data_IF_771013395502
#
_entry.id   IF_771013395502
#
_cell.length_a   1.000
_cell.length_b   1.000
_cell.length_c   1.000
_cell.angle_alpha   90.00
_cell.angle_beta   90.00
_cell.angle_gamma   90.00
#
_symmetry.space_group_name_H-M   'P 1'
#
loop_
_entity.id
_entity.type
_entity.pdbx_description
1 polymer ?
#
# COMPACT_ATOMS: atom_id res chain seq x y z
N UNK A 1 11.60 -75.16 30.15
CA UNK A 1 11.25 -74.63 28.62
C UNK A 1 10.50 -73.30 29.78
N UNK A 2 10.89 -72.31 29.41
CA UNK A 2 10.55 -71.03 29.21
C UNK A 2 10.18 -70.18 30.26
N UNK A 3 10.48 -69.24 30.19
CA UNK A 3 11.00 -68.20 31.02
C UNK A 3 9.73 -67.15 31.15
N UNK A 4 9.29 -66.50 32.27
CA UNK A 4 7.92 -65.59 32.09
C UNK A 4 8.50 -64.27 33.70
N UNK A 5 9.08 -63.01 32.47
CA UNK A 5 9.20 -62.29 33.61
C UNK A 5 8.08 -60.98 33.87
N UNK A 6 7.84 -60.48 34.84
CA UNK A 6 7.12 -60.07 35.20
C UNK A 6 7.32 -58.26 34.62
N UNK A 7 5.64 -57.92 34.41
CA UNK A 7 5.42 -56.21 33.84
C UNK A 7 5.96 -55.08 34.90
N UNK A 8 6.65 -54.33 34.27
CA UNK A 8 7.02 -53.41 34.87
C UNK A 8 6.11 -52.08 34.74
N UNK A 9 5.72 -51.13 35.84
CA UNK A 9 4.95 -50.04 35.86
C UNK A 9 5.12 -49.05 34.89
N UNK A 10 4.17 -48.11 34.73
CA UNK A 10 4.23 -46.95 34.35
C UNK A 10 4.57 -45.62 35.08
N UNK A 11 5.48 -45.01 34.68
CA UNK A 11 5.35 -43.57 35.52
C UNK A 11 5.62 -42.41 34.12
N UNK A 12 4.90 -41.47 33.58
CA UNK A 12 5.57 -40.65 32.91
C UNK A 12 6.00 -39.40 33.50
N UNK A 13 6.61 -38.92 32.90
CA UNK A 13 6.90 -37.15 33.35
C UNK A 13 7.66 -36.41 32.02
N UNK A 14 6.92 -35.39 32.07
CA UNK A 14 7.17 -34.51 30.68
C UNK A 14 8.21 -34.07 30.35
N UNK A 15 8.86 -34.58 29.00
CA UNK A 15 9.85 -33.39 28.53
C UNK A 15 8.85 -32.73 27.61
N UNK A 16 8.65 -31.33 28.15
CA UNK A 16 8.62 -29.99 27.53
C UNK A 16 8.91 -29.76 26.30
N UNK A 17 8.70 -30.17 24.76
CA UNK A 17 9.21 -29.77 23.38
C UNK A 17 9.04 -28.54 23.38
N UNK A 18 10.33 -27.70 23.88
CA UNK A 18 10.43 -26.58 22.98
C UNK A 18 10.18 -26.32 21.30
N UNK A 19 9.18 -25.85 21.26
CA UNK A 19 9.20 -25.58 19.50
C UNK A 19 10.49 -24.47 19.56
N UNK A 20 11.07 -25.28 18.67
CA UNK A 20 12.45 -24.33 18.10
C UNK A 20 12.09 -23.77 17.12
N UNK A 21 11.48 -22.13 17.81
CA UNK A 21 11.55 -21.01 16.64
C UNK A 21 12.10 -20.78 15.69
N UNK A 22 13.06 -21.63 15.58
CA UNK A 22 14.35 -21.68 14.34
C UNK A 22 14.27 -22.37 13.01
N UNK A 23 13.06 -23.55 13.02
CA UNK A 23 12.93 -24.47 12.01
C UNK A 23 11.61 -24.42 11.10
N UNK A 24 11.24 -23.33 9.98
CA UNK A 24 10.55 -22.96 9.34
C UNK A 24 10.05 -21.34 8.78
N UNK A 25 10.93 -21.17 8.98
CA UNK A 25 11.43 -19.64 8.80
C UNK A 25 11.45 -19.73 6.89
N UNK A 26 10.71 -19.97 5.90
CA UNK A 26 10.34 -19.79 4.75
C UNK A 26 11.17 -18.34 4.45
N UNK A 27 11.96 -18.42 3.72
CA UNK A 27 12.46 -16.69 3.28
C UNK A 27 11.51 -15.68 3.06
N UNK A 28 11.39 -14.73 4.13
CA UNK A 28 10.33 -13.72 3.49
C UNK A 28 10.98 -12.60 2.80
N UNK A 29 10.17 -12.48 1.97
CA UNK A 29 10.63 -11.34 0.91
C UNK A 29 10.71 -10.02 1.25
N UNK A 30 11.54 -8.98 0.83
CA UNK A 30 11.90 -7.88 1.32
C UNK A 30 10.49 -6.97 1.34
N UNK A 31 9.97 -5.67 2.16
CA UNK A 31 9.06 -5.41 2.57
C UNK A 31 8.62 -4.52 1.16
N UNK A 32 9.29 -4.72 -0.11
CA UNK A 32 8.99 -4.12 -1.27
C UNK A 32 10.02 -3.80 -2.38
N UNK A 33 9.67 -3.52 -3.68
CA UNK A 33 10.20 -3.83 -5.06
C UNK A 33 10.45 -2.50 -5.21
N UNK A 34 11.77 -1.75 -5.57
CA UNK A 34 12.18 -0.40 -6.11
C UNK A 34 12.78 -0.68 -7.53
N UNK A 35 11.75 -0.42 -8.42
CA UNK A 35 12.35 -0.28 -9.81
C UNK A 35 13.26 1.15 -9.97
N UNK A 36 14.55 1.70 -10.31
CA UNK A 36 15.09 2.12 -10.64
C UNK A 36 15.09 2.92 -12.08
N UNK A 37 15.15 4.20 -12.39
CA UNK A 37 15.19 4.55 -13.69
C UNK A 37 16.80 4.63 -14.14
N UNK A 38 16.96 4.67 -15.67
CA UNK A 38 18.57 4.30 -15.34
C UNK A 38 18.55 5.93 -15.66
N UNK A 39 18.13 6.74 -16.28
CA UNK A 39 18.11 8.48 -15.72
C UNK A 39 17.10 8.74 -15.03
N UNK A 40 17.17 9.21 -14.11
CA UNK A 40 15.90 9.94 -13.34
C UNK A 40 15.73 11.38 -13.89
N UNK A 41 14.54 11.11 -13.74
CA UNK A 41 13.70 12.83 -14.47
C UNK A 41 12.64 13.39 -13.42
N UNK A 42 12.57 14.69 -12.97
CA UNK A 42 11.92 15.64 -12.76
C UNK A 42 11.88 15.21 -11.22
N UNK A 43 12.28 14.53 -10.37
CA UNK A 43 12.26 14.07 -9.16
C UNK A 43 10.78 13.08 -9.04
N UNK A 44 10.78 12.60 -9.86
CA UNK A 44 9.04 11.57 -9.94
C UNK A 44 9.03 10.40 -9.59
N UNK A 45 8.67 10.11 -8.63
CA UNK A 45 8.40 8.84 -7.90
C UNK A 45 6.76 8.23 -7.77
N UNK A 46 6.83 7.13 -8.25
CA UNK A 46 5.48 6.20 -7.82
C UNK A 46 5.74 5.67 -6.83
N UNK A 47 4.31 5.38 -6.46
CA UNK A 47 3.81 4.60 -4.99
C UNK A 47 2.43 3.42 -5.71
N UNK A 48 2.73 2.37 -5.37
CA UNK A 48 1.20 1.58 -5.12
C UNK A 48 1.65 0.66 -3.91
N UNK A 49 1.36 1.19 -2.73
CA UNK A 49 1.30 0.72 -1.49
C UNK A 49 0.42 -0.55 -1.00
N UNK A 50 -0.47 -0.96 -2.12
CA UNK A 50 -1.52 -1.91 -1.81
C UNK A 50 -1.34 -2.38 -2.89
N UNK A 51 -0.68 -2.84 -3.66
CA UNK A 51 -0.39 -3.77 -4.74
C UNK A 51 0.03 -4.91 -4.35
N UNK A 52 0.69 -5.58 -3.22
CA UNK A 52 1.79 -6.25 -2.77
C UNK A 52 0.26 -7.78 -2.46
N UNK A 53 1.33 -8.61 -2.79
CA UNK A 53 0.15 -10.19 -2.75
C UNK A 53 1.13 -11.31 -1.88
N UNK A 54 1.97 -10.97 -0.95
CA UNK A 54 2.23 -11.80 -0.42
C UNK A 54 1.95 -11.69 1.26
N UNK A 55 1.22 -13.02 1.58
CA UNK A 55 0.50 -13.34 2.73
C UNK A 55 1.70 -14.14 3.84
N UNK A 56 2.17 -14.11 4.44
CA UNK A 56 3.08 -14.71 5.46
C UNK A 56 2.11 -15.63 6.37
N UNK A 57 2.60 -16.97 6.84
CA UNK A 57 2.23 -17.98 7.10
C UNK A 57 1.47 -17.30 8.66
N UNK A 58 2.34 -16.61 9.24
CA UNK A 58 1.49 -16.27 10.54
C UNK A 58 0.15 -15.57 10.60
N UNK A 59 0.24 -15.05 9.63
CA UNK A 59 -0.84 -14.17 9.31
C UNK A 59 -1.91 -15.33 8.65
N UNK A 60 -1.55 -16.31 7.78
CA UNK A 60 -2.47 -16.96 7.06
C UNK A 60 -3.11 -17.85 8.60
N UNK A 61 -2.72 -18.37 9.85
CA UNK A 61 -2.84 -19.40 10.82
C UNK A 61 -3.67 -18.89 11.50
N UNK A 62 -3.82 -17.15 11.69
CA UNK A 62 -4.86 -16.27 12.69
C UNK A 62 -5.83 -15.89 11.92
N UNK A 63 -5.76 -16.13 11.00
CA UNK A 63 -6.87 -15.38 9.77
C UNK A 63 -7.88 -16.25 9.99
N UNK A 64 -9.49 -16.15 9.94
CA UNK A 64 -10.53 -16.19 9.71
C UNK A 64 -10.56 -16.80 7.97
N UNK A 65 -10.16 -15.93 7.12
CA UNK A 65 -10.34 -15.95 5.95
C UNK A 65 -9.57 -16.74 4.93
N UNK A 66 -9.92 -16.85 3.83
CA UNK A 66 -8.85 -17.56 2.65
C UNK A 66 -8.07 -16.57 2.27
N UNK A 67 -7.29 -16.80 2.13
CA UNK A 67 -5.50 -16.26 1.66
C UNK A 67 -6.67 -15.57 0.32
N UNK A 68 -6.90 -16.03 -1.02
CA UNK A 68 -8.16 -15.56 -1.84
C UNK A 68 -9.33 -14.55 -1.12
N UNK A 69 -10.14 -14.68 -0.05
CA UNK A 69 -10.76 -13.32 0.92
C UNK A 69 -9.74 -12.44 1.07
N UNK A 70 -8.59 -12.60 2.08
CA UNK A 70 -7.19 -10.99 2.13
C UNK A 70 -7.41 -10.20 0.44
N UNK A 71 -7.05 -10.98 -0.45
CA UNK A 71 -6.75 -10.55 -2.19
C UNK A 71 -7.77 -9.29 -1.97
N UNK A 72 -8.64 -9.77 -1.52
CA UNK A 72 -10.00 -8.63 -1.79
C UNK A 72 -9.99 -7.11 -1.48
N UNK A 73 -8.46 -6.88 -0.55
CA UNK A 73 -8.32 -5.45 0.03
C UNK A 73 -7.49 -5.12 -0.92
N UNK A 74 -6.29 -6.14 -1.67
CA UNK A 74 -5.57 -5.50 -2.84
C UNK A 74 -6.24 -4.74 -3.42
N UNK A 75 -5.15 -3.62 -3.87
CA UNK A 75 -5.13 -2.49 -5.44
C UNK A 75 -4.28 -3.76 -6.31
N UNK A 76 -4.75 -4.50 -6.97
CA UNK A 76 -4.11 -5.41 -7.71
C UNK A 76 -3.94 -5.18 -8.96
N UNK A 77 -2.87 -5.78 -9.34
CA UNK A 77 -2.23 -5.42 -10.52
C UNK A 77 -1.58 -3.81 -10.73
N UNK A 78 -2.04 -2.77 -10.01
CA UNK A 78 -1.72 -1.46 -9.70
C UNK A 78 -0.10 -1.34 -10.45
N UNK A 79 0.96 -1.69 -10.06
CA UNK A 79 2.47 -1.82 -10.02
C UNK A 79 2.86 -2.32 -11.11
N UNK A 80 1.76 -3.32 -11.92
CA UNK A 80 1.77 -3.79 -12.96
C UNK A 80 1.53 -2.42 -14.26
N UNK A 81 0.25 -1.95 -13.76
CA UNK A 81 -0.08 -0.71 -14.85
C UNK A 81 0.26 0.61 -14.61
N UNK A 82 1.42 0.66 -13.55
CA UNK A 82 2.61 1.79 -13.05
C UNK A 82 3.91 1.09 -13.73
N UNK A 83 3.82 0.11 -14.35
CA UNK A 83 5.65 -0.70 -14.67
C UNK A 83 6.30 0.16 -15.69
N UNK A 84 6.00 1.32 -16.93
CA UNK A 84 6.75 2.04 -17.28
C UNK A 84 7.12 2.67 -16.56
N UNK A 85 6.93 3.42 -15.35
CA UNK A 85 7.58 4.52 -14.45
C UNK A 85 8.80 4.69 -14.29
N UNK A 86 9.64 3.49 -14.88
CA UNK A 86 11.32 3.40 -14.39
C UNK A 86 11.89 3.86 -16.25
N UNK A 87 11.08 3.70 -17.24
CA UNK A 87 11.17 3.54 -18.40
C UNK A 87 10.81 5.26 -18.64
N UNK A 88 10.27 5.65 -18.07
CA UNK A 88 9.92 6.81 -18.11
C UNK A 88 10.69 8.01 -17.00
N UNK A 89 11.45 7.66 -16.69
CA UNK A 89 12.82 8.12 -15.61
C UNK A 89 12.11 8.16 -13.75
N UNK A 90 11.38 7.66 -13.77
CA UNK A 90 10.51 7.76 -12.40
C UNK A 90 11.08 6.62 -11.50
N UNK A 91 11.22 7.09 -10.05
CA UNK A 91 11.16 5.53 -9.25
C UNK A 91 9.76 5.15 -9.56
N UNK A 92 9.78 3.73 -9.26
CA UNK A 92 8.62 2.85 -8.68
C UNK A 92 8.48 2.57 -7.17
N UNK A 93 8.34 2.42 -6.20
CA UNK A 93 8.20 1.74 -4.77
C UNK A 93 6.86 0.54 -4.76
N UNK A 94 7.00 -0.51 -4.78
CA UNK A 94 5.55 -1.55 -5.11
C UNK A 94 5.85 -2.11 -3.54
N UNK A 95 4.51 -2.31 -2.80
CA UNK A 95 4.33 -3.17 -1.93
C UNK A 95 4.59 -4.78 -1.74
N UNK A 96 5.37 -5.50 -1.22
CA UNK A 96 5.17 -6.45 -1.67
C UNK A 96 4.69 -7.39 -0.94
N UNK A 97 3.71 -7.20 -0.18
CA UNK A 97 2.81 -7.61 1.23
C UNK A 97 1.59 -7.10 0.85
N UNK A 98 0.74 -7.97 0.79
CA UNK A 98 -1.04 -7.89 0.81
C UNK A 98 -1.14 -6.37 2.73
N UNK A 99 -1.80 -5.53 1.83
CA UNK A 99 -2.39 -4.32 2.83
C UNK A 99 -3.09 -4.94 4.03
N UNK A 100 -3.94 -6.05 3.79
CA UNK A 100 -4.30 -6.90 5.06
C UNK A 100 -3.13 -7.39 6.33
N UNK A 101 -1.87 -6.86 5.36
CA UNK A 101 -1.04 -7.71 6.78
C UNK A 101 -0.77 -6.17 7.39
N UNK A 102 -0.25 -5.50 7.12
CA UNK A 102 0.21 -4.21 6.86
C UNK A 102 -0.14 -2.94 6.09
N UNK A 103 -1.30 -1.85 6.49
CA UNK A 103 -1.31 -0.88 5.24
C UNK A 103 -0.27 0.30 5.56
N UNK A 104 0.40 0.12 4.48
CA UNK A 104 1.28 1.46 4.07
C UNK A 104 1.00 2.82 3.63
N UNK A 105 -0.28 3.17 3.58
CA UNK A 105 -1.13 4.02 3.87
C UNK A 105 -2.58 4.78 4.78
N UNK A 106 -1.21 4.40 6.29
CA UNK A 106 -1.99 4.78 7.36
C UNK A 106 -0.61 5.39 8.35
N UNK A 107 -1.40 5.89 9.00
CA UNK A 107 -0.03 6.63 10.09
C UNK A 107 0.28 4.92 10.86
N UNK A 108 1.65 5.33 11.79
CA UNK A 108 2.20 4.01 12.09
C UNK A 108 1.24 4.05 13.37
N UNK A 109 0.76 5.28 14.37
CA UNK A 109 0.13 5.22 15.19
C UNK A 109 -1.29 4.63 15.85
N UNK A 110 -2.14 4.44 13.85
CA UNK A 110 -3.45 4.18 13.87
C UNK A 110 -3.42 2.45 14.21
N UNK A 111 -3.14 2.51 15.45
CA UNK A 111 -3.46 0.96 16.15
C UNK A 111 -4.84 0.74 16.52
N UNK A 112 -5.60 -0.37 16.20
CA UNK A 112 -6.42 -0.31 16.87
C UNK A 112 -6.76 -1.36 17.97
N UNK A 113 -7.31 -0.89 19.01
CA UNK A 113 -7.28 -1.06 20.53
C UNK A 113 -8.22 -2.69 20.45
N UNK A 114 -9.02 -2.71 20.25
CA UNK A 114 -9.76 -3.82 19.53
C UNK A 114 -9.04 -5.07 19.07
N UNK A 115 -8.52 -4.59 18.15
CA UNK A 115 -7.48 -5.58 17.29
C UNK A 115 -6.45 -6.09 18.44
N UNK A 116 -5.77 -5.06 18.94
CA UNK A 116 -4.18 -5.09 19.17
C UNK A 116 -4.90 -5.30 21.09
N UNK A 117 -4.05 -6.50 21.71
CA UNK A 117 -3.88 -6.40 23.02
C UNK A 117 -2.76 -5.65 23.72
N UNK A 118 -2.90 -5.50 24.58
CA UNK A 118 -1.52 -4.62 25.68
C UNK A 118 -0.56 -3.31 24.67
N UNK A 119 -1.43 -2.84 24.16
CA UNK A 119 -0.56 -1.73 23.22
C UNK A 119 -0.05 -0.79 24.65
N UNK A 120 0.77 -0.02 24.34
CA UNK A 120 1.40 1.23 25.04
C UNK A 120 0.93 1.70 25.28
N UNK A 121 0.86 2.85 26.84
CA UNK A 121 0.33 3.94 27.18
C UNK A 121 0.85 5.41 26.23
N UNK A 122 2.13 5.11 26.54
CA UNK A 122 2.47 6.17 25.27
C UNK A 122 2.25 6.22 24.25
N UNK A 123 1.93 4.81 22.92
CA UNK A 123 1.40 4.86 22.12
C UNK A 123 -0.36 4.64 21.79
N UNK A 124 -0.79 4.49 22.91
CA UNK A 124 -2.84 4.77 22.66
C UNK A 124 -2.59 6.08 22.00
N UNK A 125 -3.67 6.31 21.07
CA UNK A 125 -4.68 7.39 20.57
C UNK A 125 -5.86 6.97 20.86
N UNK A 126 -6.49 8.46 20.31
CA UNK A 126 -8.05 8.52 19.98
C UNK A 126 -8.31 7.30 18.89
N UNK A 127 -9.08 6.58 18.95
CA UNK A 127 -9.21 6.36 17.89
C UNK A 127 -10.13 7.20 16.58
N UNK A 128 -9.50 6.89 15.47
CA UNK A 128 -10.07 7.70 14.20
C UNK A 128 -11.53 6.47 13.78
N UNK A 129 -12.46 6.97 12.99
CA UNK A 129 -13.34 6.94 12.64
C UNK A 129 -12.86 5.57 11.29
N UNK A 130 -11.54 5.64 10.74
CA UNK A 130 -11.23 4.77 9.89
C UNK A 130 -10.49 3.37 11.32
N UNK A 131 -9.69 3.96 12.48
CA UNK A 131 -9.74 2.65 13.24
C UNK A 131 -10.71 2.21 13.22
N UNK A 132 -11.96 2.72 14.10
CA UNK A 132 -12.80 2.59 14.50
C UNK A 132 -13.75 1.16 13.97
N UNK A 133 -13.67 1.60 12.50
CA UNK A 133 -13.98 0.82 11.41
C UNK A 133 -13.16 -0.46 10.90
N UNK A 134 -12.05 -0.70 12.00
CA UNK A 134 -11.35 -1.34 11.35
C UNK A 134 -10.05 -1.59 10.72
N UNK A 135 -9.96 -0.52 10.28
CA UNK A 135 -9.22 0.28 9.10
C UNK A 135 -7.77 0.59 9.46
N UNK A 136 -7.37 0.34 10.87
CA UNK A 136 -6.22 0.43 11.18
C UNK A 136 -4.67 0.74 9.90
N UNK A 137 -3.25 0.93 10.81
CA UNK A 137 -2.33 0.50 9.91
C UNK A 137 -2.25 -1.02 10.44
N UNK A 138 -2.71 -1.96 11.45
CA UNK A 138 -3.16 -3.28 10.54
C UNK A 138 -4.57 -3.74 10.84
N UNK A 139 -5.16 -3.78 9.40
CA UNK A 139 -6.36 -4.03 9.56
C UNK A 139 -7.44 -5.24 10.02
N UNK A 140 -8.11 -4.88 10.90
CA UNK A 140 -8.83 -6.19 11.34
C UNK A 140 -9.81 -6.35 10.70
N UNK A 141 -10.33 -5.81 9.46
CA UNK A 141 -11.55 -6.05 8.32
C UNK A 141 -10.76 -5.83 6.47
N UNK A 142 -11.26 -6.55 6.34
CA UNK A 142 -11.11 -6.72 4.72
C UNK A 142 -12.20 -5.45 4.48
N UNK A 143 -12.17 -5.13 2.77
CA UNK A 143 -13.28 -4.73 2.23
C UNK A 143 -14.59 -5.16 2.63
N UNK A 144 -15.55 -4.43 3.00
CA UNK A 144 -17.05 -4.47 3.47
C UNK A 144 -17.28 -5.18 4.69
N UNK A 145 -16.57 -5.13 5.67
CA UNK A 145 -16.41 -4.86 7.37
C UNK A 145 -16.17 -6.32 7.63
N UNK A 146 -15.63 -7.00 6.74
CA UNK A 146 -15.23 -8.75 7.17
C UNK A 146 -13.69 -9.11 7.69
N UNK A 147 -14.28 -9.27 9.02
CA UNK A 147 -13.13 -10.05 9.86
C UNK A 147 -11.91 -10.58 9.80
N UNK A 148 -11.04 -10.25 9.64
CA UNK A 148 -9.55 -10.91 9.16
C UNK A 148 -8.87 -12.47 10.50
N UNK A 149 -9.03 -11.40 11.98
CA UNK A 149 -8.57 -12.20 12.63
C UNK A 149 -9.30 -13.41 13.69
N UNK A 150 -9.39 -14.32 13.98
CA UNK A 150 -10.10 -15.36 15.07
C UNK A 150 -10.08 -15.01 16.22
N UNK A 151 -8.99 -14.19 16.72
CA UNK A 151 -8.78 -13.44 17.84
C UNK A 151 -7.73 -12.24 18.37
N UNK A 152 -7.71 -11.71 19.42
CA UNK A 152 -6.63 -10.49 19.26
C UNK A 152 -4.80 -10.89 19.07
N UNK A 153 -4.67 -9.92 18.29
CA UNK A 153 -2.70 -9.98 18.46
C UNK A 153 -2.27 -9.19 19.84
N UNK A 154 -0.97 -10.08 20.18
CA UNK A 154 -0.11 -8.89 20.86
C UNK A 154 0.31 -7.82 20.10
N UNK A 155 0.57 -6.86 21.45
CA UNK A 155 1.53 -5.82 20.13
C UNK A 155 2.52 -6.30 19.94
N UNK A 156 3.60 -7.17 20.48
CA UNK A 156 4.72 -7.57 19.75
C UNK A 156 4.58 -7.94 18.61
N UNK A 157 3.46 -8.92 18.18
CA UNK A 157 2.70 -8.98 16.57
C UNK A 157 3.01 -7.73 15.67
N UNK A 158 2.35 -6.20 16.48
CA UNK A 158 1.77 -5.86 15.23
C UNK A 158 2.87 -4.72 15.29
N UNK A 159 4.23 -4.56 16.37
CA UNK A 159 5.17 -4.15 15.95
C UNK A 159 5.99 -4.66 15.46
N UNK A 160 6.51 -6.05 15.52
CA UNK A 160 7.18 -6.99 14.80
C UNK A 160 6.70 -6.66 12.93
N UNK A 161 5.76 -6.79 12.57
CA UNK A 161 4.57 -6.14 11.50
C UNK A 161 5.22 -4.37 11.10
N UNK A 162 5.30 -4.10 11.78
CA UNK A 162 5.64 -2.58 11.41
C UNK A 162 7.46 -2.78 11.29
N UNK A 163 8.00 -2.75 12.14
CA UNK A 163 9.63 -3.26 11.84
C UNK A 163 10.32 -3.53 10.92
N UNK A 164 9.82 -4.77 10.11
CA UNK A 164 9.14 -5.47 9.31
C UNK A 164 9.12 -5.00 7.80
N UNK A 165 7.81 -4.19 7.84
CA UNK A 165 7.50 -3.93 6.68
C UNK A 165 6.87 -2.41 6.59
N UNK A 166 6.41 -1.83 7.59
CA UNK A 166 6.13 -0.77 7.62
C UNK A 166 7.24 0.62 7.72
N UNK A 167 7.94 0.36 8.49
CA UNK A 167 8.99 1.40 8.63
C UNK A 167 10.06 1.56 7.66
N UNK A 168 10.64 0.26 6.93
CA UNK A 168 11.51 0.16 5.80
C UNK A 168 10.77 1.02 4.74
N UNK A 169 9.67 0.79 4.72
CA UNK A 169 8.51 1.44 3.61
C UNK A 169 8.86 2.81 3.33
N UNK A 170 8.65 3.06 4.82
CA UNK A 170 8.26 4.57 4.75
C UNK A 170 9.58 5.37 4.73
N UNK A 171 10.88 5.10 5.20
CA UNK A 171 12.32 5.34 5.30
C UNK A 171 12.76 4.92 4.05
N UNK A 172 12.44 4.18 2.85
CA UNK A 172 12.43 4.45 2.01
C UNK A 172 11.46 5.85 0.72
N UNK A 173 10.66 5.91 0.67
CA UNK A 173 9.93 6.56 0.37
C UNK A 173 11.07 8.39 1.06
N UNK A 174 11.30 8.62 1.96
CA UNK A 174 12.09 9.71 2.53
C UNK A 174 13.75 9.69 1.45
N UNK A 175 13.98 8.97 1.62
CA UNK A 175 15.22 8.53 0.95
C UNK A 175 14.87 9.18 -0.44
N UNK A 176 13.82 8.56 -1.11
CA UNK A 176 13.44 8.92 -2.65
C UNK A 176 13.29 10.71 -2.60
N UNK A 177 12.37 11.12 -1.64
CA UNK A 177 12.11 12.49 -1.12
C UNK A 177 13.26 13.02 -0.98
N UNK A 178 14.34 12.84 -0.52
CA UNK A 178 15.73 13.68 -0.30
C UNK A 178 16.38 13.88 -1.71
N UNK A 179 16.73 12.32 -2.01
CA UNK A 179 17.04 12.46 -3.61
C UNK A 179 16.50 13.65 -4.23
N UNK A 180 15.53 13.45 -4.44
CA UNK A 180 14.41 14.19 -5.49
C UNK A 180 14.95 15.79 -5.64
N UNK A 181 14.65 15.89 -4.29
CA UNK A 181 14.80 17.16 -3.53
C UNK A 181 16.51 17.86 -4.19
N UNK A 182 17.33 16.55 -3.35
CA UNK A 182 18.46 17.38 -3.90
C UNK A 182 18.83 17.66 -5.04
N UNK A 183 18.33 16.77 -6.40
CA UNK A 183 18.75 16.59 -7.58
C UNK A 183 18.05 17.59 -8.07
N UNK A 184 17.21 17.99 -8.10
CA UNK A 184 15.62 18.34 -9.47
C UNK A 184 15.08 19.17 -8.43
N UNK A 185 15.41 20.06 -6.75
CA UNK A 185 14.96 21.01 -6.70
C UNK A 185 13.54 20.99 -5.84
N UNK A 186 12.79 19.88 -5.94
CA UNK A 186 11.23 19.06 -6.44
C UNK A 186 11.57 17.68 -6.24
N UNK A 187 10.05 17.13 -5.13
CA UNK A 187 9.77 15.64 -5.50
C UNK A 187 8.56 15.13 -5.68
N UNK A 188 8.08 14.69 -6.56
CA UNK A 188 6.51 14.88 -7.37
C UNK A 188 6.74 13.32 -7.13
N UNK A 189 5.50 13.23 -6.23
CA UNK A 189 4.96 11.77 -5.59
C UNK A 189 3.64 10.82 -6.29
N UNK A 190 3.23 10.36 -6.98
CA UNK A 190 2.09 9.58 -7.31
C UNK A 190 2.00 8.82 -6.51
N UNK A 191 0.94 8.50 -5.78
CA UNK A 191 -0.15 7.38 -4.64
C UNK A 191 -1.04 6.94 -5.56
N UNK A 192 -0.50 5.81 -5.88
CA UNK A 192 -1.15 4.43 -7.19
C UNK A 192 -1.96 3.97 -6.21
N UNK A 193 -3.57 3.74 -6.64
CA UNK A 193 -4.48 2.67 -5.69
C UNK A 193 -5.60 2.67 -7.06
N UNK A 194 -6.14 1.46 -6.47
CA UNK A 194 -7.18 1.22 -7.23
C UNK A 194 -8.51 1.30 -6.78
N UNK A 195 -9.51 1.65 -6.63
CA UNK A 195 -11.23 1.74 -6.38
C UNK A 195 -11.63 0.57 -6.91
N UNK A 196 -12.91 -0.02 -5.72
CA UNK A 196 -13.59 -0.86 -6.08
C UNK A 196 -14.83 -0.62 -7.28
N UNK A 197 -15.11 -1.16 -8.26
CA UNK A 197 -16.15 -0.62 -8.93
C UNK A 197 -17.25 0.38 -9.02
N UNK A 198 -17.87 -0.32 -7.37
CA UNK A 198 -18.76 0.57 -6.65
C UNK A 198 -18.81 1.50 -6.09
N UNK A 199 -17.55 2.14 -5.83
CA UNK A 199 -17.00 2.89 -4.83
C UNK A 199 -16.83 4.09 -5.81
N UNK A 200 -17.11 4.15 -7.09
CA UNK A 200 -16.76 5.29 -8.05
C UNK A 200 -17.58 6.37 -8.25
N UNK A 201 -18.24 6.38 -6.65
CA UNK A 201 -19.44 7.49 -6.80
C UNK A 201 -20.19 8.13 -6.91
N UNK A 202 -21.41 9.45 -6.86
CA UNK A 202 -22.71 9.60 -7.40
C UNK A 202 -22.19 9.73 -9.77
N UNK A 203 -21.02 9.22 -9.86
CA UNK A 203 -20.90 9.77 -11.38
C UNK A 203 -20.21 8.68 -11.81
N UNK A 204 -19.77 7.45 -10.92
CA UNK A 204 -19.31 6.42 -12.00
C UNK A 204 -17.75 6.80 -12.64
N UNK A 205 -16.95 7.49 -11.21
CA UNK A 205 -15.52 7.79 -12.11
C UNK A 205 -14.80 6.39 -11.99
N UNK A 206 -14.15 6.76 -13.60
CA UNK A 206 -13.04 6.02 -13.84
C UNK A 206 -11.53 6.22 -13.23
N UNK A 207 -11.54 7.49 -13.08
CA UNK A 207 -10.09 7.96 -12.05
C UNK A 207 -11.05 9.16 -11.07
N UNK A 208 -10.44 8.80 -9.86
CA UNK A 208 -10.23 10.10 -8.63
C UNK A 208 -9.02 10.38 -8.42
N UNK A 209 -8.50 11.81 -8.51
CA UNK A 209 -7.67 12.59 -8.38
C UNK A 209 -7.63 13.09 -6.91
N UNK A 210 -6.53 12.76 -5.92
CA UNK A 210 -6.52 13.31 -4.83
C UNK A 210 -5.58 14.07 -4.28
N UNK A 211 -5.31 15.38 -4.17
CA UNK A 211 -4.52 16.40 -3.53
C UNK A 211 -4.65 17.05 -2.21
N UNK A 212 -5.52 16.70 -1.68
CA UNK A 212 -6.14 16.81 -0.41
C UNK A 212 -7.12 18.45 -0.21
N UNK A 213 -7.45 18.44 -1.77
CA UNK A 213 -8.09 20.46 -1.86
C UNK A 213 -6.75 21.19 -1.78
N UNK A 214 -5.74 20.43 -2.59
CA UNK A 214 -4.73 21.37 -3.23
C UNK A 214 -3.80 21.69 -1.94
N UNK A 215 -4.00 20.89 -0.88
CA UNK A 215 -2.81 21.02 -0.06
C UNK A 215 -1.69 19.77 0.08
N UNK A 216 -1.70 19.10 -1.12
CA UNK A 216 -0.44 18.12 -1.10
C UNK A 216 0.65 18.12 -2.52
N UNK A 217 -0.35 18.73 -3.44
CA UNK A 217 0.55 19.68 -4.56
C UNK A 217 0.28 20.67 -5.22
N UNK A 218 0.80 20.78 -5.95
CA UNK A 218 0.83 22.53 -6.85
C UNK A 218 -0.42 22.33 -7.69
N UNK A 219 -1.16 23.55 -7.94
CA UNK A 219 -2.21 22.96 -8.42
C UNK A 219 -2.10 22.81 -10.32
N UNK A 220 -1.36 22.95 -10.37
CA UNK A 220 -0.90 22.72 -11.85
C UNK A 220 -0.52 21.07 -12.12
N UNK A 221 0.06 20.50 -11.11
CA UNK A 221 0.07 19.13 -11.35
C UNK A 221 -1.55 18.24 -11.50
N UNK A 222 -2.69 18.58 -10.65
CA UNK A 222 -3.69 18.62 -10.59
C UNK A 222 -4.43 18.78 -12.00
N UNK A 223 -4.31 20.28 -11.80
CA UNK A 223 -4.86 20.52 -13.64
C UNK A 223 -4.18 19.48 -14.76
N UNK A 224 -3.33 19.24 -14.81
CA UNK A 224 -2.83 18.64 -16.17
C UNK A 224 -2.96 17.11 -16.22
N UNK A 225 -2.82 16.61 -14.92
CA UNK A 225 -3.38 15.47 -14.84
C UNK A 225 -4.82 15.04 -14.86
N UNK A 226 -5.40 15.77 -14.28
CA UNK A 226 -7.01 16.15 -15.17
C UNK A 226 -7.41 15.66 -16.35
N UNK A 227 -6.15 17.17 -17.40
CA UNK A 227 -7.18 17.71 -18.12
C UNK A 227 -6.33 16.34 -19.33
N UNK A 228 -5.00 15.91 -19.40
CA UNK A 228 -4.71 14.56 -19.64
C UNK A 228 -5.52 13.45 -19.70
N UNK A 229 -6.29 13.06 -18.74
CA UNK A 229 -7.04 11.77 -18.07
C UNK A 229 -7.87 12.02 -18.84
N UNK A 230 -9.19 13.15 -19.17
CA UNK A 230 -10.13 13.37 -19.93
C UNK A 230 -9.98 13.69 -21.62
N UNK A 231 -8.64 13.72 -21.71
CA UNK A 231 -8.43 13.96 -23.20
C UNK A 231 -8.14 12.25 -23.46
N UNK A 232 -7.68 11.45 -22.54
CA UNK A 232 -8.19 9.99 -23.32
C UNK A 232 -9.25 9.65 -22.95
N UNK A 233 -9.99 10.63 -22.66
CA UNK A 233 -11.84 9.46 -22.73
C UNK A 233 -11.60 9.17 -21.25
N UNK A 234 -11.39 9.35 -20.29
CA UNK A 234 -11.69 9.33 -19.05
C UNK A 234 -12.73 9.89 -18.08
N UNK A 235 -13.46 9.10 -17.20
CA UNK A 235 -14.57 10.32 -16.55
C UNK A 235 -13.98 10.49 -14.84
N UNK A 236 -13.30 11.63 -15.17
CA UNK A 236 -12.29 12.30 -13.92
C UNK A 236 -13.14 12.90 -12.55
N UNK A 237 -12.55 12.50 -10.95
CA UNK A 237 -13.44 13.34 -10.38
C UNK A 237 -12.47 13.83 -9.48
N UNK A 238 -12.68 14.54 -8.91
CA UNK A 238 -11.15 15.08 -8.02
C UNK A 238 -11.72 15.26 -6.96
N UNK A 239 -10.96 14.97 -5.29
CA UNK A 239 -11.40 14.56 -4.21
C UNK A 239 -12.14 13.71 -3.74
N UNK A 240 -13.29 13.23 -4.34
CA UNK A 240 -14.45 12.97 -4.39
C UNK A 240 -14.31 11.54 -4.70
N UNK A 241 -14.90 10.40 -3.93
CA UNK A 241 -14.95 9.91 -2.62
C UNK A 241 -13.60 10.16 -2.14
N UNK A 242 -12.23 10.11 -2.61
CA UNK A 242 -10.98 10.10 -2.28
C UNK A 242 -10.00 11.25 -2.43
N UNK A 243 -10.33 12.30 -1.39
CA UNK A 243 -9.45 13.45 -1.30
C UNK A 243 -8.02 13.10 -1.38
N UNK A 244 -7.38 11.88 -0.73
CA UNK A 244 -5.89 11.48 -0.55
C UNK A 244 -5.93 11.51 0.99
N UNK A 245 -4.77 9.72 1.05
CA UNK A 245 -4.79 9.00 2.52
C UNK A 245 -3.68 10.17 3.30
N UNK A 246 -2.91 8.91 3.67
CA UNK A 246 -1.51 9.47 4.74
C UNK A 246 -0.35 9.95 3.84
N UNK A 247 -0.28 8.76 2.43
CA UNK A 247 1.14 9.75 1.96
C UNK A 247 0.67 11.17 1.48
N UNK A 248 -0.66 11.71 0.74
CA UNK A 248 -0.40 12.86 -0.01
C UNK A 248 -0.78 13.30 1.86
N UNK A 249 -1.04 13.62 2.97
CA UNK A 249 -1.31 14.27 3.88
C UNK A 249 0.29 14.35 4.46
N UNK A 250 1.03 13.27 4.70
CA UNK A 250 2.41 13.62 5.12
C UNK A 250 3.60 13.64 4.24
N UNK A 251 3.46 13.20 2.92
CA UNK A 251 4.30 13.86 2.15
C UNK A 251 4.10 14.69 1.31
N UNK A 252 2.62 15.33 1.06
CA UNK A 252 2.71 16.47 0.31
C UNK A 252 2.79 18.02 1.05
N UNK A 253 3.63 18.38 0.59
CA UNK A 253 4.42 19.93 1.31
C UNK A 253 4.78 20.99 -0.03
N UNK A 254 3.54 21.37 -0.65
CA UNK A 254 3.88 22.29 -1.71
C UNK A 254 4.39 23.32 -1.40
N UNK A 255 4.97 23.82 -0.07
CA UNK A 255 5.46 25.01 0.23
C UNK A 255 7.28 24.62 0.38
N UNK A 256 7.50 23.38 0.17
CA UNK A 256 8.46 22.83 0.09
C UNK A 256 9.36 22.21 -1.27
N UNK A 257 8.61 22.24 -1.75
CA UNK A 257 8.48 21.69 -3.36
C UNK A 257 8.57 20.08 -3.38
N UNK A 258 7.52 19.15 -2.26
CA UNK A 258 6.88 18.20 -2.25
C UNK A 258 5.71 18.24 -2.86
N UNK A 259 5.00 17.70 -3.49
CA UNK A 259 4.24 17.16 -4.03
C UNK A 259 4.01 16.02 -4.03
N UNK A 260 2.53 15.85 -3.73
CA UNK A 260 2.12 14.37 -3.63
C UNK A 260 0.62 14.35 -4.17
N UNK A 261 0.59 13.66 -5.46
CA UNK A 261 -1.20 13.30 -5.71
C UNK A 261 -1.31 12.12 -5.49
N UNK A 262 -2.61 11.76 -5.05
CA UNK A 262 -3.27 10.54 -5.08
C UNK A 262 -4.00 9.57 -6.57
N UNK A 263 -3.73 8.72 -7.10
CA UNK A 263 -4.58 8.62 -8.46
C UNK A 263 -5.25 7.21 -7.94
N UNK A 264 -6.58 6.99 -7.82
CA UNK A 264 -7.46 5.95 -7.73
C UNK A 264 -8.27 5.32 -9.20
N UNK A 265 -7.62 4.47 -9.48
CA UNK A 265 -7.93 3.71 -10.62
C UNK A 265 -9.34 3.13 -10.32
N UNK A 266 -10.58 2.62 -11.21
CA UNK A 266 -11.64 1.96 -11.43
C UNK A 266 -11.06 0.37 -11.54
N UNK A 267 -11.24 -0.52 -10.77
CA UNK A 267 -11.09 -1.30 -11.50
C UNK A 267 -11.94 -2.10 -12.24
N UNK A 268 -12.64 -1.33 -12.50
CA UNK A 268 -13.94 -2.38 -13.71
C UNK A 268 -13.27 -2.09 -15.16
N UNK A 269 -11.71 -1.39 -15.45
CA UNK A 269 -11.39 -0.42 -16.48
C UNK A 269 -10.03 -1.90 -16.61
N UNK A 270 -9.93 -2.28 -15.91
CA UNK A 270 -8.18 -3.40 -16.15
C UNK A 270 -8.60 -4.65 -15.08
N UNK A 271 -9.44 -4.88 -14.66
CA UNK A 271 -9.54 -6.44 -13.93
C UNK A 271 -10.98 -6.72 -13.77
N UNK A 272 -11.29 -8.37 -13.65
CA UNK A 272 -12.50 -8.87 -12.64
C UNK A 272 -12.59 -8.81 -11.17
N UNK A 273 -12.91 -8.41 -10.41
CA UNK A 273 -12.43 -8.34 -9.14
C UNK A 273 -13.02 -9.37 -8.47
N UNK A 274 -14.38 -9.89 -8.80
CA UNK A 274 -14.48 -11.52 -8.04
C UNK A 274 -12.99 -12.41 -8.35
N UNK A 275 -12.99 -12.39 -9.59
CA UNK A 275 -11.79 -13.11 -10.08
C UNK A 275 -10.18 -13.05 -9.83
N UNK A 276 -10.47 -11.96 -9.51
CA UNK A 276 -8.64 -11.24 -9.67
C UNK A 276 -8.02 -11.61 -10.21
N UNK A 277 -8.51 -11.13 -11.67
CA UNK A 277 -7.80 -11.55 -12.92
C UNK A 277 -7.95 -10.45 -14.25
N UNK A 278 -6.84 -10.26 -14.51
CA UNK A 278 -7.12 -9.19 -15.24
C UNK A 278 -8.10 -9.14 -16.47
N UNK A 279 -8.44 -8.12 -17.70
CA UNK A 279 -9.55 -7.78 -18.22
C UNK A 279 -8.39 -7.75 -19.95
N UNK A 280 -9.31 -7.90 -20.61
CA UNK A 280 -8.57 -7.54 -21.94
C UNK A 280 -7.92 -6.16 -22.23
N UNK A 281 -8.52 -5.49 -21.85
CA UNK A 281 -8.68 -3.58 -21.59
C UNK A 281 -7.64 -3.68 -20.83
N UNK A 282 -6.96 -4.67 -20.09
CA UNK A 282 -5.38 -4.25 -19.02
C UNK A 282 -4.32 -3.34 -19.69
N UNK A 283 -3.88 -3.69 -20.97
CA UNK A 283 -2.98 -3.20 -21.83
C UNK A 283 -3.17 -1.29 -22.07
N UNK A 284 -4.55 -1.06 -22.66
CA UNK A 284 -4.92 -0.47 -22.81
C UNK A 284 -4.87 1.03 -21.68
N UNK A 285 -5.18 0.15 -20.29
CA UNK A 285 -5.17 1.45 -19.43
C UNK A 285 -3.63 1.55 -18.55
N UNK A 286 -2.88 0.49 -18.93
CA UNK A 286 -1.73 0.10 -18.25
C UNK A 286 -1.33 1.70 -19.54
N UNK A 287 -0.78 1.15 -20.72
CA UNK A 287 -0.94 2.08 -21.98
C UNK A 287 -1.17 3.91 -21.41
N UNK A 288 -2.25 4.04 -21.06
CA UNK A 288 -2.87 5.40 -20.50
C UNK A 288 -2.13 6.19 -19.52
N UNK A 289 -1.83 4.87 -17.92
CA UNK A 289 -1.05 4.75 -16.97
C UNK A 289 0.22 5.37 -17.29
N UNK A 290 0.93 4.81 -18.90
CA UNK A 290 2.47 5.54 -18.98
C UNK A 290 2.50 6.98 -19.64
N UNK A 291 1.48 6.99 -20.12
CA UNK A 291 1.24 8.23 -21.24
C UNK A 291 0.69 9.25 -19.64
N UNK A 292 0.53 9.43 -19.01
CA UNK A 292 0.06 9.93 -17.72
C UNK A 292 1.42 10.45 -16.84
N UNK A 293 2.27 8.94 -16.46
CA UNK A 293 3.45 9.27 -15.91
C UNK A 293 4.43 9.95 -17.06
N UNK A 294 4.30 10.04 -18.01
CA UNK A 294 5.23 10.90 -19.01
C UNK A 294 4.94 11.96 -19.39
N UNK A 295 3.51 12.50 -19.14
CA UNK A 295 3.10 13.57 -19.14
C UNK A 295 3.13 14.63 -17.82
N UNK A 296 3.27 14.13 -16.70
CA UNK A 296 3.39 14.45 -15.59
C UNK A 296 4.73 15.02 -15.08
N UNK A 297 5.99 14.15 -15.51
CA UNK A 297 7.56 14.31 -15.85
C UNK A 297 7.57 15.85 -16.42
N UNK A 298 7.04 15.75 -17.85
CA UNK A 298 6.99 17.02 -18.19
C UNK A 298 6.59 18.39 -17.76
N UNK A 299 5.56 17.90 -17.18
CA UNK A 299 4.95 19.16 -15.87
C UNK A 299 5.70 19.24 -15.12
N UNK A 300 5.94 18.45 -14.63
CA UNK A 300 7.37 18.99 -13.42
C UNK A 300 8.64 19.03 -13.45
N UNK A 301 8.91 18.91 -14.56
CA UNK A 301 10.87 19.77 -15.38
C UNK A 301 10.31 20.84 -15.57
N UNK A 302 8.83 21.54 -16.22
CA UNK A 302 8.59 22.98 -16.82
C UNK A 302 8.01 23.64 -15.24
N UNK A 303 7.43 22.67 -14.12
CA UNK A 303 7.63 23.77 -12.84
C UNK A 303 8.94 24.20 -11.94
N UNK A 304 9.40 23.02 -12.40
CA UNK A 304 11.01 23.24 -11.43
C UNK A 304 12.18 24.38 -12.28
N UNK A 305 11.95 24.65 -13.63
CA UNK A 305 12.30 25.52 -14.26
C UNK A 305 11.86 26.61 -13.83
N UNK A 306 10.38 27.22 -13.46
CA UNK A 306 9.61 28.49 -13.28
C UNK A 306 10.30 28.82 -12.24
N UNK A 307 10.47 27.67 -10.87
CA UNK A 307 10.89 27.83 -9.50
C UNK A 307 12.22 28.68 -9.70
N UNK A 308 13.64 27.99 -10.59
CA UNK A 308 14.79 28.41 -10.84
C UNK A 308 15.11 29.57 -11.31
N UNK A 309 14.03 30.31 -12.20
CA UNK A 309 14.19 31.54 -12.46
C UNK A 309 13.40 32.88 -11.65
#
# INVERSE_FOLDING_TARGET
MDEEAAPEGLNGSGAGAGFDLQQGAALRPGPFRLDVPTVARAGLIVCCPHSGRFYPHDLLQVSKLSEMALRRSEDAFVDELMAATAELGGHLLAAVYGRSYVDLNRAPDELDPELIGAIPAALKRVPTARVLAGLGVIPRTVGEGVEIYRGRLSYDVAEARLSEVYFPWHAQIHALIHQALAAFGQAVMLDCHSMPAAASGLHESDIVLGDRFGGACAPILMAEATRFLKEAGLRVARNNPYAGGYATEHYGKPGQNQHCLQIEINRSLYMVEGAMTKRPAFESVAATMAGLVGHIVDVAESLALKHAS
#
